data_IF_389978665083
#
_entry.id   IF_389978665083
#
_cell.length_a   1.000
_cell.length_b   1.000
_cell.length_c   1.000
_cell.angle_alpha   90.00
_cell.angle_beta   90.00
_cell.angle_gamma   90.00
#
_symmetry.space_group_name_H-M   'P 1'
#
loop_
_entity.id
_entity.type
_entity.pdbx_description
1 polymer ?
#
# COMPACT_ATOMS: atom_id res chain seq x y z
N UNK A 1 -14.78 6.73 23.75
CA UNK A 1 -14.19 5.52 24.20
C UNK A 1 -12.59 6.13 25.35
N UNK A 2 -12.75 5.60 26.30
CA UNK A 2 -12.07 5.94 27.46
C UNK A 2 -10.61 5.88 27.60
N UNK A 3 -9.92 6.89 27.33
CA UNK A 3 -8.43 6.82 27.21
C UNK A 3 -7.43 6.22 28.25
N UNK A 4 -8.67 6.08 29.39
CA UNK A 4 -7.89 5.39 30.77
C UNK A 4 -9.07 4.69 31.30
N UNK A 5 -8.93 3.66 32.17
CA UNK A 5 -9.55 2.63 32.56
C UNK A 5 -9.19 2.35 34.16
N UNK A 6 -10.10 2.55 35.36
CA UNK A 6 -9.69 2.62 36.34
C UNK A 6 -10.00 1.19 36.73
N UNK A 7 -8.77 1.18 38.18
CA UNK A 7 -7.89 0.05 37.96
C UNK A 7 -8.52 -0.20 39.79
N UNK A 8 -8.77 -1.41 40.14
CA UNK A 8 -9.31 -1.63 41.63
C UNK A 8 -8.05 -1.86 42.28
N UNK A 9 -6.70 -2.10 41.96
CA UNK A 9 -5.47 -1.82 42.41
C UNK A 9 -4.13 -1.29 42.05
N UNK A 10 -4.13 0.03 42.92
CA UNK A 10 -2.73 0.94 42.08
C UNK A 10 -1.72 0.17 41.92
N UNK A 11 -0.61 0.31 40.90
CA UNK A 11 1.06 -0.24 40.69
C UNK A 11 2.15 -0.09 41.66
N UNK A 12 1.31 1.38 42.05
CA UNK A 12 2.68 1.81 43.08
C UNK A 12 1.63 1.68 44.45
N UNK A 13 2.14 1.33 44.79
CA UNK A 13 1.87 1.53 46.52
C UNK A 13 1.80 2.24 47.74
N UNK A 14 2.74 2.98 47.50
CA UNK A 14 3.19 4.33 47.97
C UNK A 14 4.23 5.30 47.39
N UNK A 15 3.56 6.05 47.32
CA UNK A 15 4.74 7.85 47.11
C UNK A 15 5.39 8.65 47.80
N UNK A 16 6.08 9.09 47.99
CA UNK A 16 7.23 10.16 49.14
C UNK A 16 5.88 11.10 49.57
N UNK A 17 6.16 11.32 50.87
CA UNK A 17 5.06 12.64 51.66
C UNK A 17 4.85 13.89 50.29
N UNK A 18 3.75 14.07 49.45
CA UNK A 18 3.36 15.32 48.84
C UNK A 18 3.23 15.18 47.72
N UNK A 19 3.99 14.13 46.79
CA UNK A 19 3.24 13.23 45.70
C UNK A 19 2.65 12.63 45.26
N UNK A 20 1.37 12.97 43.82
CA UNK A 20 0.43 12.65 43.71
C UNK A 20 0.84 11.33 42.84
N UNK A 21 0.31 9.99 43.00
CA UNK A 21 0.04 8.88 42.42
C UNK A 21 -1.36 8.90 41.62
N UNK A 22 -0.75 8.79 40.34
CA UNK A 22 -2.53 9.09 39.34
C UNK A 22 -3.21 7.78 39.58
N UNK A 23 -4.13 7.48 39.72
CA UNK A 23 -4.51 6.28 39.70
C UNK A 23 -5.05 5.75 38.67
N UNK A 24 -4.67 6.41 37.34
CA UNK A 24 -5.36 5.69 36.11
C UNK A 24 -4.28 5.25 35.21
N UNK A 25 -4.09 4.10 34.79
CA UNK A 25 -3.37 3.37 34.18
C UNK A 25 -3.65 3.64 32.27
N UNK A 26 -2.65 4.07 31.84
CA UNK A 26 -2.59 4.31 30.23
C UNK A 26 -2.91 3.19 29.58
N UNK A 27 -4.37 3.27 28.86
CA UNK A 27 -4.77 1.81 27.85
C UNK A 27 -4.31 2.40 26.56
N UNK A 28 -3.16 0.99 26.36
CA UNK A 28 -2.87 1.35 24.83
C UNK A 28 -4.71 1.11 23.74
N UNK A 29 -4.68 2.03 23.20
CA UNK A 29 -5.68 2.44 22.00
C UNK A 29 -5.09 2.17 20.97
N UNK A 30 -5.30 1.31 20.18
CA UNK A 30 -4.80 1.07 18.72
C UNK A 30 -5.78 2.25 17.72
N UNK A 31 -5.32 3.24 17.41
CA UNK A 31 -5.41 4.34 16.33
C UNK A 31 -5.51 4.29 14.85
N UNK A 32 -6.24 4.22 14.01
CA UNK A 32 -5.57 4.53 12.79
C UNK A 32 -4.68 5.37 12.31
N UNK A 33 -3.78 5.52 11.76
CA UNK A 33 -3.35 6.03 11.84
C UNK A 33 -3.70 7.35 10.26
N UNK A 34 -3.63 8.77 10.59
CA UNK A 34 -4.09 9.40 9.62
C UNK A 34 -3.83 9.32 8.43
N UNK A 35 -2.78 9.11 7.92
CA UNK A 35 -2.39 8.88 6.39
C UNK A 35 -2.78 7.51 5.99
N UNK A 36 -3.03 6.72 6.78
CA UNK A 36 -3.73 4.96 6.34
C UNK A 36 -5.42 5.55 6.40
N UNK A 37 -5.73 6.06 7.33
CA UNK A 37 -7.17 6.59 7.19
C UNK A 37 -7.38 7.54 5.73
N UNK A 38 -6.99 8.60 5.24
CA UNK A 38 -7.16 9.22 4.04
C UNK A 38 -6.54 8.49 2.91
N UNK A 39 -5.91 7.11 2.84
CA UNK A 39 -5.45 6.78 1.77
C UNK A 39 -6.71 5.99 1.20
N UNK A 40 -7.49 6.35 0.03
CA UNK A 40 -8.30 5.78 -0.78
C UNK A 40 -8.31 4.06 -1.10
N UNK A 41 -7.10 3.80 -1.16
CA UNK A 41 -6.82 2.14 -1.42
C UNK A 41 -6.35 1.25 -0.22
N UNK A 42 -6.70 2.39 1.30
CA UNK A 42 -6.54 1.49 2.25
C UNK A 42 -4.91 1.01 2.63
N UNK A 43 -3.83 1.65 2.58
CA UNK A 43 -2.52 1.19 2.29
C UNK A 43 -1.96 1.61 3.78
N UNK A 44 -1.06 0.28 4.14
CA UNK A 44 -0.40 0.31 5.55
C UNK A 44 0.37 1.24 5.71
N UNK A 45 0.41 2.72 5.03
CA UNK A 45 1.24 3.36 5.23
C UNK A 45 2.54 3.44 6.26
N UNK A 46 2.32 3.77 7.66
CA UNK A 46 2.71 3.66 8.95
C UNK A 46 3.64 2.49 8.99
N UNK A 47 3.37 1.40 8.44
CA UNK A 47 4.02 -0.22 8.70
C UNK A 47 5.18 -0.41 7.53
N UNK A 48 4.42 0.23 6.12
CA UNK A 48 6.03 0.25 5.35
C UNK A 48 6.84 1.19 5.87
N UNK A 49 6.91 2.51 6.18
CA UNK A 49 7.50 3.85 6.55
C UNK A 49 8.80 3.17 7.62
N UNK A 50 7.92 2.57 8.79
CA UNK A 50 8.48 2.38 9.64
C UNK A 50 9.54 0.70 9.20
N UNK A 51 8.98 0.12 8.49
CA UNK A 51 10.25 -0.79 7.89
C UNK A 51 11.48 -0.16 7.19
N UNK A 52 11.41 0.91 6.56
CA UNK A 52 12.23 1.69 5.90
C UNK A 52 13.05 2.63 6.90
N UNK A 53 12.04 2.79 7.87
CA UNK A 53 13.09 4.00 8.76
C UNK A 53 13.86 3.56 9.84
N UNK A 54 13.44 2.30 10.34
CA UNK A 54 14.38 1.39 11.51
C UNK A 54 14.62 0.28 10.83
N UNK A 55 14.68 -0.03 9.53
CA UNK A 55 15.57 -1.15 9.38
C UNK A 55 16.82 -1.93 9.92
N UNK A 56 17.62 -1.16 10.79
CA UNK A 56 18.95 -1.62 11.39
C UNK A 56 18.29 -2.25 12.68
N UNK A 57 17.34 -1.44 13.55
CA UNK A 57 16.46 -2.29 14.48
C UNK A 57 15.39 -3.18 14.39
N UNK A 58 15.26 -3.85 12.85
CA UNK A 58 14.63 -4.72 12.98
C UNK A 58 15.69 -5.89 12.19
N UNK A 59 16.92 -5.40 12.03
CA UNK A 59 18.19 -6.94 11.78
C UNK A 59 17.64 -6.43 9.75
N UNK A 60 17.16 -5.86 9.49
CA UNK A 60 17.41 -6.11 7.84
C UNK A 60 18.26 -4.70 7.08
N UNK A 61 18.85 -5.21 5.89
CA UNK A 61 19.53 -4.64 5.07
C UNK A 61 18.46 -3.63 4.44
N UNK A 62 19.01 -2.55 3.89
CA UNK A 62 18.05 -1.39 3.11
C UNK A 62 17.03 -1.99 2.25
N UNK A 63 17.89 -2.81 1.24
CA UNK A 63 17.34 -3.25 0.61
C UNK A 63 15.74 -4.29 0.90
N UNK A 64 16.10 -5.07 2.19
CA UNK A 64 15.25 -6.23 2.22
C UNK A 64 14.05 -4.98 3.16
N UNK A 65 14.53 -3.64 3.11
CA UNK A 65 13.28 -3.06 4.27
C UNK A 65 12.41 -2.84 2.77
N UNK A 66 13.27 -1.82 1.61
CA UNK A 66 12.70 -1.83 0.39
C UNK A 66 11.15 -3.01 0.02
N UNK A 67 12.21 -4.33 0.10
CA UNK A 67 11.17 -5.37 -0.69
C UNK A 67 10.02 -5.93 0.53
N UNK A 68 10.36 -5.66 1.85
CA UNK A 68 9.22 -5.56 2.43
C UNK A 68 8.20 -4.40 2.01
N UNK A 69 9.00 -3.38 2.31
CA UNK A 69 7.48 -1.94 1.83
C UNK A 69 6.94 -2.28 0.50
N UNK A 70 7.79 -2.69 -0.28
CA UNK A 70 6.86 -3.02 -1.25
C UNK A 70 6.19 -3.52 -1.62
N UNK A 71 6.25 -5.13 -0.64
CA UNK A 71 5.09 -6.26 -0.78
C UNK A 71 3.91 -5.75 0.15
N UNK A 72 3.72 -4.87 1.01
CA UNK A 72 3.01 -4.16 1.67
C UNK A 72 2.21 -3.24 0.97
N UNK A 73 3.03 -2.45 0.14
CA UNK A 73 2.14 -1.70 -1.23
C UNK A 73 1.18 -2.66 -1.56
N UNK A 74 1.88 -3.56 -2.63
CA UNK A 74 1.34 -4.59 -3.54
C UNK A 74 0.11 -5.02 -2.88
N UNK A 75 -0.10 -5.65 -1.61
CA UNK A 75 -0.86 -6.18 -1.05
C UNK A 75 -2.65 -5.66 -0.99
N UNK A 76 -2.67 -4.21 -1.25
CA UNK A 76 -3.64 -3.74 -1.60
C UNK A 76 -3.91 -2.78 -2.75
N UNK A 77 -2.75 -2.71 -3.84
CA UNK A 77 -2.70 -1.71 -4.98
C UNK A 77 -1.55 -2.19 -5.78
N UNK A 78 -1.44 -2.83 -7.09
CA UNK A 78 -0.95 -3.44 -7.82
C UNK A 78 0.52 -2.45 -8.50
N UNK A 79 -0.02 -1.02 -8.56
CA UNK A 79 0.53 0.11 -9.12
C UNK A 79 1.08 1.04 -8.43
N UNK A 80 1.88 0.31 -7.42
CA UNK A 80 3.24 1.57 -6.79
C UNK A 80 3.56 2.58 -7.38
N UNK A 81 4.50 2.48 -8.65
CA UNK A 81 5.21 3.33 -9.54
C UNK A 81 4.28 4.20 -9.76
N UNK A 82 3.44 3.78 -10.34
CA UNK A 82 1.98 4.72 -11.02
C UNK A 82 2.06 5.42 -10.08
N UNK A 83 0.85 5.12 -9.23
CA UNK A 83 0.64 5.40 -7.87
C UNK A 83 1.45 6.96 -7.39
N UNK A 84 2.73 6.54 -7.24
CA UNK A 84 4.09 7.37 -6.60
C UNK A 84 4.15 8.57 -7.70
N UNK A 85 3.52 8.72 -9.10
CA UNK A 85 3.77 9.65 -9.98
C UNK A 85 2.24 10.43 -10.36
N UNK A 86 1.40 9.85 -9.96
CA UNK A 86 0.00 10.41 -9.99
C UNK A 86 -1.03 10.59 -9.37
N UNK A 87 -0.81 9.96 -7.79
CA UNK A 87 -1.64 10.37 -6.82
C UNK A 87 -1.67 11.47 -6.03
N UNK A 88 -2.71 12.28 -6.10
CA UNK A 88 -3.04 13.39 -5.12
C UNK A 88 -2.33 13.41 -3.80
N UNK A 89 -1.71 12.51 -3.03
CA UNK A 89 -1.66 12.18 -2.21
C UNK A 89 -2.40 12.92 -1.10
N UNK A 90 -3.17 12.20 -1.08
CA UNK A 90 -4.84 12.64 -0.02
C UNK A 90 -4.19 12.51 1.42
N UNK A 91 -3.05 11.31 1.64
CA UNK A 91 -2.85 10.85 2.48
C UNK A 91 -1.13 12.10 3.50
N UNK A 92 -1.05 12.73 2.35
CA UNK A 92 -0.02 13.39 3.23
C UNK A 92 -0.80 14.69 3.61
N UNK A 93 -2.38 14.97 3.31
CA UNK A 93 -2.73 16.13 3.71
C UNK A 93 -3.67 15.93 5.08
N UNK A 94 -3.83 14.60 5.70
CA UNK A 94 -3.95 14.43 6.69
C UNK A 94 -2.98 13.79 8.04
N UNK A 95 -1.68 14.17 7.12
CA UNK A 95 -0.09 13.78 8.19
C UNK A 95 -0.17 14.64 9.28
N UNK A 96 -0.39 13.94 10.00
CA UNK A 96 -0.17 14.83 11.47
C UNK A 96 1.35 14.91 12.35
N UNK A 97 1.99 14.82 10.94
CA UNK A 97 3.47 15.33 11.40
C UNK A 97 3.53 16.93 10.71
N UNK A 98 1.98 17.32 9.73
CA UNK A 98 2.26 18.87 9.45
C UNK A 98 1.98 20.28 10.58
N UNK A 99 1.74 19.38 12.11
CA UNK A 99 1.92 20.43 13.00
C UNK A 99 3.53 20.62 13.62
N UNK A 100 4.52 19.95 13.02
CA UNK A 100 5.46 19.59 13.15
C UNK A 100 6.57 20.37 12.13
N UNK A 101 7.04 19.76 11.52
CA UNK A 101 7.94 20.02 10.52
C UNK A 101 7.63 19.88 8.72
N UNK A 102 6.43 19.44 8.62
CA UNK A 102 5.52 19.28 7.53
C UNK A 102 4.82 17.89 7.49
N UNK A 103 4.32 17.52 6.53
CA UNK A 103 3.83 16.21 6.37
C UNK A 103 5.16 15.51 5.82
N UNK A 104 4.88 13.57 5.70
CA UNK A 104 5.94 13.09 5.55
C UNK A 104 5.88 13.00 3.99
N UNK A 105 6.92 12.64 2.87
CA UNK A 105 6.96 12.40 1.59
C UNK A 105 6.50 11.41 1.29
N UNK A 106 5.31 10.96 1.58
CA UNK A 106 4.82 9.50 1.60
C UNK A 106 4.76 8.96 -0.31
N UNK A 107 4.45 10.09 -0.94
CA UNK A 107 4.24 9.77 -2.47
C UNK A 107 5.68 9.49 -3.05
N UNK A 108 6.61 10.85 -2.88
CA UNK A 108 7.76 10.21 -3.31
C UNK A 108 8.59 9.48 -2.53
N UNK A 109 8.38 8.65 -1.64
CA UNK A 109 8.63 6.82 -0.82
C UNK A 109 7.79 5.88 -1.72
N UNK A 110 7.05 6.29 -1.98
CA UNK A 110 5.94 5.26 -2.15
C UNK A 110 6.52 5.35 -3.85
N UNK A 111 6.93 6.62 -4.33
CA UNK A 111 7.36 6.27 -6.08
C UNK A 111 8.95 5.61 -6.15
N UNK A 112 9.78 5.79 -5.08
CA UNK A 112 11.12 5.40 -4.61
C UNK A 112 10.76 3.86 -4.91
N UNK A 113 10.01 3.24 -3.52
CA UNK A 113 9.76 1.68 -3.65
C UNK A 113 8.89 1.43 -4.49
N UNK A 114 8.31 1.96 -5.88
CA UNK A 114 7.99 1.23 -7.04
C UNK A 114 8.98 1.24 -7.95
N UNK A 115 9.53 1.99 -7.86
CA UNK A 115 11.02 2.18 -9.09
C UNK A 115 11.75 0.99 -8.71
N UNK A 116 12.07 1.41 -7.24
CA UNK A 116 12.83 0.11 -6.81
C UNK A 116 12.03 -2.00 -6.90
N UNK A 117 11.16 -1.64 -6.90
CA UNK A 117 9.89 -3.05 -7.13
C UNK A 117 10.44 -3.36 -8.90
N UNK A 118 10.39 -2.20 -9.51
CA UNK A 118 10.83 -2.48 -11.23
C UNK A 118 12.11 -2.70 -11.70
N UNK A 119 13.25 -2.40 -11.19
CA UNK A 119 14.46 -2.45 -11.11
C UNK A 119 15.04 -4.01 -10.73
N UNK A 120 14.57 -4.29 -9.48
CA UNK A 120 14.58 -5.62 -8.78
C UNK A 120 13.73 -6.47 -9.42
N UNK A 121 12.91 -6.39 -10.44
CA UNK A 121 11.94 -7.42 -10.81
C UNK A 121 10.99 -8.48 -9.93
N UNK A 122 11.18 -7.28 -9.11
CA UNK A 122 9.95 -8.47 -7.50
C UNK A 122 8.34 -8.53 -8.33
N UNK A 123 8.36 -10.03 -7.70
CA UNK A 123 7.00 -10.83 -8.15
C UNK A 123 5.79 -10.43 -7.36
N UNK A 124 4.83 -10.17 -8.00
CA UNK A 124 3.47 -10.13 -7.20
C UNK A 124 2.89 -11.84 -6.43
N UNK A 125 2.99 -11.45 -5.45
CA UNK A 125 2.50 -12.87 -4.89
C UNK A 125 0.93 -13.44 -4.33
N UNK A 126 1.11 -14.80 -5.27
CA UNK A 126 -0.38 -15.00 -4.69
C UNK A 126 -0.99 -14.98 -3.48
N UNK A 127 -2.05 -15.23 -2.92
CA UNK A 127 -2.37 -15.38 -1.52
C UNK A 127 -2.68 -16.85 -1.21
N UNK A 128 -3.03 -17.73 -2.41
CA UNK A 128 -2.85 -18.74 -1.74
C UNK A 128 -2.84 -19.79 -2.92
N UNK A 129 -2.21 -21.27 -2.65
CA UNK A 129 -2.00 -21.82 -3.61
C UNK A 129 -3.34 -22.63 -4.19
N UNK A 130 -4.76 -22.32 -3.96
CA UNK A 130 -5.65 -22.70 -4.06
C UNK A 130 -6.09 -22.26 -5.77
N UNK A 131 -6.60 -23.21 -6.32
CA UNK A 131 -7.22 -22.78 -7.86
C UNK A 131 -8.96 -22.95 -8.15
N UNK A 132 -9.26 -21.94 -8.81
CA UNK A 132 -10.86 -22.15 -8.58
C UNK A 132 -10.79 -22.87 -10.54
N UNK A 133 -11.95 -23.32 -10.72
CA UNK A 133 -12.09 -23.47 -12.06
C UNK A 133 -13.38 -22.04 -12.50
N UNK A 134 -13.87 -21.64 -11.91
CA UNK A 134 -14.79 -20.30 -12.31
C UNK A 134 -14.31 -19.64 -13.02
N UNK A 135 -14.32 -19.40 -14.53
CA UNK A 135 -13.58 -18.13 -15.03
C UNK A 135 -14.42 -17.15 -14.80
N UNK A 136 -13.19 -15.65 -15.07
CA UNK A 136 -14.07 -14.30 -14.50
C UNK A 136 -13.72 -13.66 -15.73
N UNK A 137 -14.53 -12.68 -16.45
CA UNK A 137 -14.18 -11.68 -17.14
C UNK A 137 -14.36 -10.83 -16.99
N UNK A 138 -13.43 -9.66 -16.90
CA UNK A 138 -13.57 -8.12 -16.57
C UNK A 138 -13.48 -7.36 -17.52
N UNK A 139 -14.15 -6.30 -18.16
CA UNK A 139 -14.45 -5.82 -19.13
C UNK A 139 -13.51 -4.24 -18.92
N UNK A 140 -12.54 -4.04 -19.52
CA UNK A 140 -12.25 -2.89 -19.49
C UNK A 140 -10.60 -2.96 -18.90
N UNK A 141 -9.48 -2.94 -19.33
CA UNK A 141 -7.88 -2.39 -18.46
C UNK A 141 -7.09 -1.58 -18.49
N UNK A 142 -8.40 -1.09 -17.74
CA UNK A 142 -8.16 0.77 -16.61
C UNK A 142 -7.53 0.09 -15.19
N UNK A 143 -7.07 0.85 -14.50
CA UNK A 143 -6.86 0.88 -13.49
C UNK A 143 -7.99 -0.04 -12.50
N UNK A 144 -8.86 0.15 -12.31
CA UNK A 144 -9.89 -0.66 -11.92
C UNK A 144 -10.16 -2.01 -12.54
N UNK A 145 -10.20 -2.62 -13.60
CA UNK A 145 -10.52 -3.44 -13.94
C UNK A 145 -8.78 -4.58 -14.38
N UNK A 146 -8.07 -3.38 -13.99
CA UNK A 146 -6.49 -4.46 -13.63
C UNK A 146 -6.14 -4.79 -12.03
N UNK A 147 -6.80 -3.67 -11.27
CA UNK A 147 -6.95 -4.05 -10.14
C UNK A 147 -7.40 -5.44 -9.80
N UNK A 148 -9.21 -5.29 -10.41
CA UNK A 148 -9.44 -6.64 -9.80
C UNK A 148 -9.52 -7.49 -10.55
N UNK A 149 -8.68 -7.89 -12.15
CA UNK A 149 -8.22 -9.04 -12.15
C UNK A 149 -7.14 -9.58 -11.31
N UNK A 150 -6.17 -8.62 -10.83
CA UNK A 150 -4.94 -8.46 -10.18
C UNK A 150 -5.87 -9.26 -8.74
N UNK A 151 -6.33 -8.39 -8.12
CA UNK A 151 -7.42 -9.28 -6.75
C UNK A 151 -7.41 -10.52 -7.14
N UNK A 152 -8.17 -10.99 -8.02
CA UNK A 152 -8.84 -12.11 -8.15
C UNK A 152 -7.78 -13.47 -8.77
N UNK A 153 -6.75 -12.74 -8.96
CA UNK A 153 -5.85 -13.70 -10.00
C UNK A 153 -4.68 -14.64 -8.28
N UNK A 154 -4.59 -13.39 -7.84
CA UNK A 154 -4.12 -13.69 -6.14
C UNK A 154 -4.83 -14.63 -5.23
N UNK A 155 -5.88 -14.80 -5.71
CA UNK A 155 -6.75 -15.39 -4.97
C UNK A 155 -7.06 -17.03 -5.69
N UNK A 156 -6.69 -17.00 -6.92
CA UNK A 156 -6.66 -18.82 -7.55
C UNK A 156 -7.70 -18.69 -8.39
N UNK A 157 -8.08 -17.69 -9.16
CA UNK A 157 -9.49 -17.59 -10.29
C UNK A 157 -8.60 -17.18 -11.55
N UNK A 158 -9.04 -17.96 -12.43
CA UNK A 158 -8.68 -17.84 -13.64
C UNK A 158 -9.62 -16.48 -14.04
N UNK A 159 -8.62 -15.26 -14.81
CA UNK A 159 -8.90 -13.90 -15.18
C UNK A 159 -8.80 -13.82 -16.74
N UNK A 160 -9.85 -13.05 -17.39
CA UNK A 160 -9.62 -12.70 -18.57
C UNK A 160 -9.92 -11.22 -18.48
N UNK A 161 -8.87 -10.36 -18.85
CA UNK A 161 -9.30 -8.80 -18.99
C UNK A 161 -9.51 -8.42 -20.44
N UNK A 162 -10.80 -7.79 -21.45
CA UNK A 162 -10.98 -7.41 -22.22
C UNK A 162 -11.14 -5.93 -22.70
N UNK A 163 -10.57 -5.52 -23.36
CA UNK A 163 -9.75 -3.93 -23.60
C UNK A 163 -10.39 -3.62 -25.33
N UNK A 164 -10.94 -2.53 -25.50
CA UNK A 164 -11.71 -2.35 -26.63
C UNK A 164 -9.88 -1.57 -26.90
N UNK A 165 -9.06 -0.76 -26.79
CA UNK A 165 -7.87 -0.53 -27.29
C UNK A 165 -7.09 -1.29 -27.19
N UNK A 166 -5.85 -1.28 -28.13
CA UNK A 166 -5.12 -1.71 -28.72
C UNK A 166 -3.93 -1.94 -27.56
N UNK A 167 -3.91 -1.05 -26.82
CA UNK A 167 -2.85 -1.66 -25.34
C UNK A 167 -3.69 -0.88 -24.04
N UNK A 168 -3.32 -2.52 -22.81
CA UNK A 168 -4.03 -2.05 -21.52
C UNK A 168 -3.52 -0.88 -20.70
N UNK A 169 -4.01 -0.24 -19.80
CA UNK A 169 -3.74 0.95 -19.21
C UNK A 169 -5.14 1.88 -18.63
N UNK A 170 -6.10 1.81 -20.03
CA UNK A 170 -6.97 3.10 -20.17
C UNK A 170 -7.01 4.21 -19.62
N UNK A 171 -7.60 5.34 -18.60
CA UNK A 171 -7.22 6.23 -18.59
C UNK A 171 -5.21 6.99 -18.28
N UNK A 172 -4.42 5.89 -17.82
CA UNK A 172 -3.41 6.18 -17.05
C UNK A 172 -2.56 5.77 -18.14
N UNK A 173 -3.25 5.15 -19.25
CA UNK A 173 -2.20 5.17 -20.59
C UNK A 173 -2.11 6.54 -21.54
N UNK A 174 -3.93 6.45 -21.87
CA UNK A 174 -4.50 7.00 -23.01
C UNK A 174 -4.88 8.52 -22.64
N UNK A 175 -4.68 8.85 -21.55
CA UNK A 175 -5.76 10.27 -20.56
C UNK A 175 -4.11 10.76 -19.72
N UNK A 176 -3.14 10.37 -19.68
CA UNK A 176 -1.88 10.85 -18.41
C UNK A 176 -0.78 10.99 -19.41
N UNK A 177 -0.21 12.08 -19.38
CA UNK A 177 1.28 12.95 -20.31
C UNK A 177 2.18 12.17 -19.82
N UNK A 178 2.75 11.53 -20.97
CA UNK A 178 4.38 11.11 -20.76
C UNK A 178 5.15 11.47 -20.08
N UNK A 179 4.95 13.13 -19.92
CA UNK A 179 6.23 13.42 -19.07
C UNK A 179 5.79 13.03 -17.15
N UNK A 180 4.23 13.35 -17.39
CA UNK A 180 4.06 12.65 -15.96
C UNK A 180 4.09 11.21 -15.23
N UNK A 181 4.02 10.51 -16.44
CA UNK A 181 3.54 8.62 -16.40
C UNK A 181 4.39 8.43 -17.28
N UNK A 182 5.65 7.53 -17.17
CA UNK A 182 6.39 7.11 -18.98
C UNK A 182 5.73 5.77 -18.67
N UNK A 183 5.22 5.87 -20.14
CA UNK A 183 4.99 4.28 -20.02
C UNK A 183 5.54 2.82 -20.17
N UNK A 184 6.85 3.06 -20.51
CA UNK A 184 7.63 2.15 -19.63
C UNK A 184 7.37 1.53 -17.80
N UNK A 185 7.41 2.74 -17.13
CA UNK A 185 6.72 2.40 -15.58
C UNK A 185 5.38 1.80 -16.20
N UNK A 186 4.27 2.08 -16.76
CA UNK A 186 3.13 1.37 -16.87
C UNK A 186 3.17 0.47 -17.40
N UNK A 187 3.77 -0.17 -17.87
CA UNK A 187 3.79 -1.44 -18.81
C UNK A 187 4.66 -2.29 -18.36
N UNK A 188 5.88 -1.99 -17.52
CA UNK A 188 6.41 -3.00 -16.17
C UNK A 188 5.69 -3.13 -14.91
N UNK A 189 4.54 -2.73 -14.77
CA UNK A 189 3.66 -3.07 -13.53
C UNK A 189 2.51 -3.55 -14.27
N UNK A 190 1.85 -3.09 -15.33
CA UNK A 190 1.06 -4.21 -16.31
C UNK A 190 1.23 -5.64 -16.48
N UNK A 191 2.63 -5.94 -16.89
CA UNK A 191 3.21 -7.15 -16.80
C UNK A 191 3.28 -7.80 -15.95
N UNK A 192 4.05 -7.39 -15.03
CA UNK A 192 3.56 -7.93 -13.54
C UNK A 192 2.68 -8.84 -13.12
N UNK A 193 1.09 -7.54 -13.28
CA UNK A 193 -0.44 -8.58 -12.98
C UNK A 193 -0.45 -9.17 -13.74
N UNK A 194 -0.12 -9.40 -15.15
CA UNK A 194 0.04 -10.23 -16.42
C UNK A 194 0.93 -11.79 -15.92
N UNK A 195 2.18 -11.35 -15.14
CA UNK A 195 2.59 -13.22 -14.72
C UNK A 195 1.97 -13.62 -13.77
N UNK A 196 1.20 -13.08 -13.14
CA UNK A 196 -0.03 -14.26 -12.45
C UNK A 196 -0.62 -15.07 -13.02
N UNK A 197 -1.01 -14.57 -14.06
CA UNK A 197 -1.64 -15.38 -14.85
C UNK A 197 -2.94 -15.33 -15.60
N UNK A 198 -3.34 -13.47 -15.36
CA UNK A 198 -4.21 -12.92 -15.99
C UNK A 198 -3.96 -12.65 -17.48
N UNK A 199 -4.91 -13.02 -17.92
CA UNK A 199 -4.87 -12.73 -19.35
C UNK A 199 -5.62 -11.93 -20.29
N UNK A 200 -4.95 -10.89 -20.93
CA UNK A 200 -5.31 -9.62 -21.56
C UNK A 200 -5.71 -9.98 -23.15
N UNK A 201 -6.74 -9.31 -23.16
CA UNK A 201 -7.27 -9.47 -24.81
C UNK A 201 -7.71 -8.06 -24.94
N UNK A 202 -6.41 -7.66 -26.20
CA UNK A 202 -7.14 -6.27 -26.44
C UNK A 202 -7.60 -5.87 -27.82
N UNK A 203 -8.24 -5.16 -28.40
CA UNK A 203 -9.10 -4.69 -29.20
C UNK A 203 -10.24 -6.01 -29.82
N UNK A 204 -10.78 -5.92 -28.06
CA UNK A 204 -12.04 -7.13 -28.19
C UNK A 204 -12.79 -5.99 -27.26
#
# INVERSE_FOLDING_TARGET
>A
MALFKDVKKPIIKAAPTGAEISPLRPVYVPKQPPCGGNCPAGAEIRTWLTAIAQHEAYGRTPEQAYEFAWSKIVERNPFPAVCGRVCPHPCEDGCNRKEKDGAVAINALERFVGDFGIQKALKLSKLSEQKYEERVAVVGAGPAGLSCAYQLARRGYPVTVFEAFAKPGGMLRYGIPRYRLPLDVLDAEIQRITELGVELKCNT
#
